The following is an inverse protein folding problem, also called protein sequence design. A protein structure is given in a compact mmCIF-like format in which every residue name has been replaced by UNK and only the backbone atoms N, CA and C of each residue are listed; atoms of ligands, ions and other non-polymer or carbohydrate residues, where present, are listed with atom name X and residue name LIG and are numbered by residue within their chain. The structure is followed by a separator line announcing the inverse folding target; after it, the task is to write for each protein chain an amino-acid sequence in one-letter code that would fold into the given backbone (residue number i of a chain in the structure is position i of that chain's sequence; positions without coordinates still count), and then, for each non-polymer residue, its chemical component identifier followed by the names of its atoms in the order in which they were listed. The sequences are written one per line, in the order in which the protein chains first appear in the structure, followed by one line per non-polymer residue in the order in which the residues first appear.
data_IF_708333933272
#
_entry.id   IF_708333933272
#
_cell.length_a   1.000
_cell.length_b   1.000
_cell.length_c   1.000
_cell.angle_alpha   90.00
_cell.angle_beta   90.00
_cell.angle_gamma   90.00
#
_symmetry.space_group_name_H-M   'P 1'
#
loop_
_entity.id
_entity.type
_entity.pdbx_description
1 polymer ?
#
# COMPACT_ATOMS: atom_id res chain seq x y z
N UNK A 1 -24.46 2.74 -17.90
CA UNK A 1 -23.15 2.65 -18.80
C UNK A 1 -22.11 3.53 -18.02
N UNK A 2 -21.23 2.70 -17.69
CA UNK A 2 -20.22 2.94 -16.69
C UNK A 2 -18.39 2.97 -17.92
N UNK A 3 -18.96 2.83 -19.04
CA UNK A 3 -17.63 2.31 -19.73
C UNK A 3 -16.85 3.87 -20.25
N UNK A 4 -15.83 3.94 -19.36
CA UNK A 4 -15.03 5.48 -19.46
C UNK A 4 -14.36 5.86 -18.54
N UNK A 5 -14.59 4.91 -17.07
CA UNK A 5 -13.76 6.05 -15.69
C UNK A 5 -12.87 4.82 -15.41
N UNK A 6 -12.56 3.76 -15.37
CA UNK A 6 -11.48 3.07 -14.79
C UNK A 6 -10.27 3.05 -15.66
N UNK A 7 -9.79 3.54 -17.03
CA UNK A 7 -8.96 3.18 -17.78
C UNK A 7 -8.26 4.82 -18.03
N UNK A 8 -8.36 5.64 -16.55
CA UNK A 8 -7.55 6.98 -16.78
C UNK A 8 -6.09 6.90 -16.07
N UNK A 9 -6.33 5.85 -14.69
CA UNK A 9 -5.10 6.20 -13.82
C UNK A 9 -3.90 5.38 -14.76
N UNK A 10 -2.71 6.09 -14.71
CA UNK A 10 -1.72 5.93 -15.36
C UNK A 10 -0.76 5.26 -13.96
N UNK A 11 -1.49 5.24 -12.71
CA UNK A 11 -0.53 4.78 -11.38
C UNK A 11 -1.74 3.38 -11.50
N UNK A 12 -2.71 3.32 -11.51
CA UNK A 12 -3.52 1.90 -11.26
C UNK A 12 -2.79 0.83 -12.48
N UNK A 13 -3.02 1.16 -13.87
CA UNK A 13 -2.37 0.26 -14.64
C UNK A 13 -0.96 -0.10 -14.82
N UNK A 14 0.26 0.46 -13.77
CA UNK A 14 1.33 -0.01 -13.30
C UNK A 14 1.08 -0.71 -11.70
N UNK A 15 0.52 0.29 -11.22
CA UNK A 15 0.83 -0.76 -9.55
C UNK A 15 -0.23 -2.03 -9.50
N UNK A 16 -1.23 -1.97 -10.75
CA UNK A 16 -1.93 -3.06 -10.57
C UNK A 16 -1.07 -4.75 -10.68
N UNK A 17 -0.52 -4.64 -12.30
CA UNK A 17 -0.25 -5.32 -12.30
C UNK A 17 1.62 -6.36 -11.79
N UNK A 18 1.98 -5.01 -11.20
CA UNK A 18 2.52 -5.05 -10.14
C UNK A 18 2.42 -5.55 -8.51
N UNK A 19 1.82 -5.17 -8.31
CA UNK A 19 1.00 -5.97 -7.06
C UNK A 19 0.48 -7.48 -7.57
N UNK A 20 0.03 -8.15 -8.54
CA UNK A 20 -0.39 -9.11 -8.84
C UNK A 20 1.09 -9.62 -9.16
N UNK A 21 2.02 -9.04 -9.52
CA UNK A 21 3.45 -9.78 -10.02
C UNK A 21 4.06 -10.03 -8.37
N UNK A 22 3.84 -9.18 -7.30
CA UNK A 22 4.05 -9.64 -6.20
C UNK A 22 3.38 -10.44 -5.23
N UNK A 23 2.17 -10.55 -5.80
CA UNK A 23 0.85 -11.62 -4.80
C UNK A 23 1.63 -13.09 -5.49
N UNK A 24 2.53 -13.55 -6.51
CA UNK A 24 2.90 -14.53 -6.78
C UNK A 24 4.35 -14.76 -6.53
N UNK A 25 5.20 -13.51 -6.43
CA UNK A 25 6.91 -13.78 -6.63
C UNK A 25 7.35 -13.52 -5.04
N UNK A 26 6.45 -13.13 -4.45
CA UNK A 26 6.66 -12.54 -2.87
C UNK A 26 8.06 -12.17 -2.44
N UNK A 27 8.84 -11.38 -3.79
CA UNK A 27 9.77 -10.77 -3.80
C UNK A 27 9.45 -9.29 -3.13
N UNK A 28 9.58 -8.96 -2.32
CA UNK A 28 9.18 -7.23 -1.36
C UNK A 28 10.19 -6.48 -1.71
N UNK A 29 11.29 -6.67 -1.73
CA UNK A 29 12.48 -5.65 -1.72
C UNK A 29 12.76 -5.21 -3.21
N UNK A 30 12.50 -5.67 -4.01
CA UNK A 30 12.25 -5.61 -5.47
C UNK A 30 10.65 -4.81 -6.01
N UNK A 31 10.06 -5.42 -5.50
CA UNK A 31 8.81 -4.79 -5.67
C UNK A 31 8.39 -3.10 -5.01
N UNK A 32 9.17 -3.06 -3.98
CA UNK A 32 9.12 -2.06 -3.07
C UNK A 32 9.66 -0.38 -3.98
N UNK A 33 11.47 -1.23 -4.54
CA UNK A 33 11.88 -0.32 -5.66
C UNK A 33 10.94 0.14 -6.71
N UNK A 34 10.45 -0.69 -6.82
CA UNK A 34 9.47 -0.74 -8.41
C UNK A 34 8.26 0.11 -7.74
N UNK A 35 7.85 0.11 -7.33
CA UNK A 35 6.30 1.02 -6.56
C UNK A 35 7.08 2.33 -6.11
N UNK A 36 8.07 2.53 -5.69
CA UNK A 36 8.29 4.00 -5.37
C UNK A 36 9.04 4.78 -6.65
N UNK A 37 9.36 4.23 -7.86
CA UNK A 37 9.31 5.11 -8.88
C UNK A 37 7.78 5.47 -10.11
N UNK A 38 6.75 4.72 -8.82
CA UNK A 38 5.17 5.11 -9.41
C UNK A 38 4.36 6.30 -8.53
N UNK A 39 5.65 6.63 -7.23
CA UNK A 39 4.44 7.60 -6.74
C UNK A 39 4.61 8.90 -7.55
N UNK A 40 5.19 9.08 -8.60
CA UNK A 40 5.10 10.42 -9.35
C UNK A 40 3.54 10.62 -10.24
N UNK A 41 2.86 8.98 -10.15
CA UNK A 41 1.46 8.77 -10.89
C UNK A 41 0.56 8.89 -9.84
N UNK A 42 0.70 9.34 -8.41
CA UNK A 42 -0.45 9.21 -7.73
C UNK A 42 -0.88 10.82 -7.34
N UNK A 43 -1.83 11.26 -8.21
CA UNK A 43 -2.43 12.91 -8.03
C UNK A 43 -3.54 12.94 -7.55
N UNK A 44 -4.57 12.37 -7.63
CA UNK A 44 -5.70 12.56 -6.29
C UNK A 44 -5.24 11.91 -5.09
N UNK A 45 -6.08 12.51 -4.19
CA UNK A 45 -6.15 11.71 -2.80
C UNK A 45 -6.54 10.24 -2.71
N UNK A 46 -7.45 10.23 -2.85
CA UNK A 46 -7.52 8.50 -3.38
C UNK A 46 -6.45 7.68 -4.33
N UNK A 47 -5.88 7.61 -5.03
CA UNK A 47 -4.49 7.51 -5.69
C UNK A 47 -3.18 7.24 -4.29
N UNK A 48 -3.08 8.54 -4.30
CA UNK A 48 -1.91 8.73 -2.99
C UNK A 48 -2.31 7.72 -1.83
N UNK A 49 -3.70 7.72 -1.09
CA UNK A 49 -4.17 6.50 -0.18
C UNK A 49 -3.94 5.40 -0.50
N UNK A 50 -4.25 4.86 -1.87
CA UNK A 50 -4.00 3.65 -2.12
C UNK A 50 -2.87 3.40 -2.25
N UNK A 51 -1.64 4.16 -2.93
CA UNK A 51 -0.09 3.89 -3.23
C UNK A 51 0.34 3.56 -1.87
N UNK A 52 0.08 4.34 -0.20
CA UNK A 52 0.78 4.50 0.48
C UNK A 52 -0.23 3.50 1.20
N UNK A 53 -1.12 2.71 1.11
CA UNK A 53 -1.16 1.18 1.47
C UNK A 53 -0.75 0.49 0.88
N UNK A 54 -0.75 0.19 0.24
CA UNK A 54 0.27 -1.07 -0.54
C UNK A 54 1.92 -1.05 -0.39
N UNK A 55 2.26 0.38 -0.73
CA UNK A 55 3.74 0.66 0.53
C UNK A 55 3.77 0.52 1.60
N UNK A 56 3.32 0.55 2.57
CA UNK A 56 2.64 0.36 3.82
C UNK A 56 2.56 -1.46 3.46
N UNK A 57 1.88 -2.09 3.19
CA UNK A 57 1.87 -3.38 3.07
C UNK A 57 3.54 -4.11 2.26
N UNK A 58 4.02 -3.57 1.52
CA UNK A 58 5.09 -4.25 1.45
C UNK A 58 5.95 -3.96 2.44
N UNK A 59 6.38 -2.98 2.96
CA UNK A 59 7.27 -2.80 4.23
C UNK A 59 6.75 -3.80 5.61
N UNK A 60 5.80 -3.95 5.35
CA UNK A 60 5.46 -4.82 6.44
C UNK A 60 5.95 -6.22 6.06
N UNK A 61 6.08 -6.60 4.60
CA UNK A 61 5.83 -8.28 4.39
C UNK A 61 8.00 -7.98 4.49
N UNK A 62 8.72 -6.61 4.35
CA UNK A 62 10.01 -6.60 4.53
C UNK A 62 10.47 -6.68 6.13
N UNK A 63 9.55 -6.97 7.05
CA UNK A 63 9.66 -6.80 8.58
C UNK A 63 9.96 -5.20 9.21
N UNK A 64 9.68 -4.35 8.22
CA UNK A 64 9.98 -2.66 8.52
C UNK A 64 8.61 -1.99 8.84
N UNK A 65 8.69 -2.72 10.44
CA UNK A 65 7.18 -2.48 10.88
C UNK A 65 7.41 -0.61 11.30
N UNK A 66 7.92 -0.07 11.73
CA UNK A 66 8.14 1.31 12.22
C UNK A 66 7.75 1.75 11.00
N UNK A 67 8.49 1.61 9.97
CA UNK A 67 7.99 2.38 8.27
C UNK A 67 6.77 2.17 7.64
N UNK A 68 6.26 0.72 8.42
CA UNK A 68 5.03 0.62 7.69
C UNK A 68 3.79 1.41 8.74
N UNK A 69 4.27 1.42 9.89
CA UNK A 69 3.31 2.45 10.66
C UNK A 69 3.20 4.17 10.38
N UNK A 70 4.44 4.52 9.98
CA UNK A 70 4.61 5.84 9.56
C UNK A 70 3.81 6.65 8.23
N UNK A 71 3.76 5.57 7.36
CA UNK A 71 3.08 5.49 6.01
C UNK A 71 1.75 5.08 6.60
N UNK A 72 1.16 4.31 6.93
CA UNK A 72 0.10 4.37 7.49
C UNK A 72 -0.78 5.31 8.26
N UNK A 73 0.14 6.48 9.14
CA UNK A 73 -0.31 7.61 9.57
C UNK A 73 -0.35 8.73 9.07
N UNK A 74 0.14 8.50 7.36
CA UNK A 74 -0.41 9.68 6.29
C UNK A 74 -1.65 9.82 5.47
N UNK A 75 -1.65 8.04 5.57
CA UNK A 75 -3.15 7.91 4.92
C UNK A 75 -4.61 8.35 5.20
N UNK A 76 -5.01 9.33 4.66
CA UNK A 76 -6.08 9.88 4.95
C UNK A 76 -7.67 9.26 5.02
N UNK A 77 -8.71 9.39 5.77
CA UNK A 77 -9.84 8.76 5.26
C UNK A 77 -10.00 9.54 4.04
N UNK A 78 -10.83 8.08 3.55
CA UNK A 78 -11.22 8.38 2.23
C UNK A 78 -12.99 7.49 2.11
N UNK A 79 -12.87 6.54 2.45
CA UNK A 79 -14.51 5.93 2.39
C UNK A 79 -14.75 5.20 3.61
N UNK A 80 -15.73 4.66 4.02
CA UNK A 80 -15.46 3.58 4.73
C UNK A 80 -15.12 1.85 4.76
N UNK A 81 -15.37 1.59 3.75
CA UNK A 81 -14.47 0.59 2.78
C UNK A 81 -13.01 0.30 2.71
N UNK A 82 -12.50 1.73 2.33
CA UNK A 82 -11.01 2.07 2.47
C UNK A 82 -10.85 1.83 3.31
N UNK A 83 -11.27 2.67 4.85
CA UNK A 83 -10.88 3.21 6.06
C UNK A 83 -10.89 1.64 6.74
N UNK A 84 -11.64 0.47 6.69
CA UNK A 84 -11.93 -0.68 7.17
C UNK A 84 -10.30 -1.37 6.58
N UNK A 85 -9.74 -1.46 5.34
CA UNK A 85 -8.77 -1.93 4.64
C UNK A 85 -7.65 -1.17 5.49
N UNK A 86 -7.33 0.15 6.03
CA UNK A 86 -6.30 0.22 6.79
C UNK A 86 -6.57 0.36 7.74
N UNK A 87 -7.57 0.11 8.65
CA UNK A 87 -7.62 -0.21 10.16
C UNK A 87 -7.31 -1.99 10.35
N UNK A 88 -7.36 -3.01 9.46
CA UNK A 88 -6.68 -4.15 9.44
C UNK A 88 -5.06 -4.20 9.39
N UNK A 89 -4.64 -3.47 7.83
CA UNK A 89 -3.42 -2.78 8.43
C UNK A 89 -2.83 -2.75 9.55
N UNK A 90 -3.00 -1.67 10.08
CA UNK A 90 -2.87 -1.22 11.08
C UNK A 90 -2.53 -1.78 12.65
N UNK A 91 -3.98 -2.61 12.75
CA UNK A 91 -4.08 -3.37 13.39
C UNK A 91 -2.84 -5.10 13.10
N UNK A 92 -2.35 -5.22 11.79
CA UNK A 92 -1.29 -6.45 11.76
C UNK A 92 -0.04 -5.66 11.98
N UNK A 93 -0.23 -4.62 11.64
CA UNK A 93 1.28 -3.55 11.91
C UNK A 93 1.76 -3.52 13.19
N UNK A 94 0.60 -3.08 14.28
CA UNK A 94 0.65 -3.10 15.91
C UNK A 94 0.93 -4.14 16.57
N UNK A 95 0.81 -5.23 15.97
CA UNK A 95 0.53 -6.75 16.68
C UNK A 95 2.31 -7.22 16.59
N UNK A 96 2.64 -7.00 15.32
CA UNK A 96 3.82 -7.35 14.69
C UNK A 96 4.89 -6.62 15.58
N UNK A 97 4.83 -5.16 15.42
CA UNK A 97 5.67 -4.27 16.37
C UNK A 97 5.33 -4.89 17.90
N UNK A 98 4.35 -5.56 18.65
CA UNK A 98 4.14 -6.15 19.98
C UNK A 98 5.11 -7.23 20.06
N UNK A 99 5.01 -7.84 19.22
CA UNK A 99 5.36 -9.14 18.94
C UNK A 99 7.30 -9.09 18.91
N UNK A 100 7.47 -7.87 18.20
CA UNK A 100 8.91 -8.14 17.83
C UNK A 100 9.87 -7.55 19.00
N UNK A 101 9.10 -6.53 19.63
CA UNK A 101 9.70 -6.29 20.62
C UNK A 101 10.24 -6.79 22.29
N UNK A 102 9.71 -8.11 22.09
CA UNK A 102 9.33 -9.19 22.92
C UNK A 102 10.11 -10.17 22.61
N UNK A 103 11.31 -10.36 21.58
CA UNK A 103 12.14 -11.38 21.11
C UNK A 103 13.89 -10.31 21.49
#
# INVERSE_FOLDING_TARGET
MFGGLFGGSKLLKRMNPLMELYSYSKNAETTYRELLALEKYARTKGEKALYNLNRAGILYDMYRYAEAADVMREIPSINPEFDARCAKMKTKIMAAMVKGEHR
#
